data_IF_305343654395
#
_entry.id   IF_305343654395
#
_cell.length_a   1.000
_cell.length_b   1.000
_cell.length_c   1.000
_cell.angle_alpha   90.00
_cell.angle_beta   90.00
_cell.angle_gamma   90.00
#
_symmetry.space_group_name_H-M   'P 1'
#
loop_
_entity.id
_entity.type
_entity.pdbx_description
1 polymer ?
#
# COMPACT_ATOMS: atom_id res chain seq x y z
N UNK A 1 1.17 -19.39 -13.57
CA UNK A 1 1.40 -19.21 -12.51
C UNK A 1 1.91 -17.93 -12.48
N UNK A 2 1.06 -16.97 -11.66
CA UNK A 2 1.52 -15.52 -11.15
C UNK A 2 3.11 -15.81 -10.55
N UNK A 3 3.92 -15.16 -10.84
CA UNK A 3 5.05 -15.16 -10.08
C UNK A 3 5.18 -14.71 -9.13
N UNK A 4 5.56 -14.00 -8.06
CA UNK A 4 5.58 -13.43 -7.05
C UNK A 4 6.76 -12.64 -7.32
N UNK A 5 6.82 -11.50 -7.28
CA UNK A 5 8.15 -10.18 -7.71
C UNK A 5 8.05 -9.35 -6.60
N UNK A 6 9.28 -8.94 -6.21
CA UNK A 6 9.18 -7.27 -5.63
C UNK A 6 9.85 -6.36 -6.20
N UNK A 7 9.68 -5.22 -6.55
CA UNK A 7 8.27 -4.84 -6.14
C UNK A 7 6.97 -5.63 -7.11
N UNK A 8 6.30 -5.74 -6.54
CA UNK A 8 5.12 -6.23 -6.78
C UNK A 8 4.68 -5.66 -8.36
N UNK A 9 4.12 -6.82 -9.50
CA UNK A 9 3.82 -6.40 -10.66
C UNK A 9 2.28 -7.07 -10.59
N UNK A 10 1.37 -5.72 -11.30
CA UNK A 10 0.43 -6.01 -11.20
C UNK A 10 -0.54 -6.13 -12.73
N UNK A 11 -0.72 -7.05 -13.66
CA UNK A 11 -1.80 -7.41 -14.39
C UNK A 11 -2.99 -6.47 -14.67
N UNK A 12 -2.72 -5.07 -14.74
CA UNK A 12 -4.22 -4.09 -14.53
C UNK A 12 -4.84 -4.45 -15.65
N UNK A 13 -4.89 -5.82 -16.84
CA UNK A 13 -6.17 -5.91 -17.48
C UNK A 13 -7.14 -7.36 -16.66
N UNK A 14 -6.32 -7.67 -15.72
CA UNK A 14 -7.02 -8.92 -15.19
C UNK A 14 -8.19 -8.26 -14.27
N UNK A 15 -9.49 -9.39 -14.76
CA UNK A 15 -10.65 -9.26 -13.83
C UNK A 15 -10.99 -10.76 -13.66
N UNK A 16 -11.22 -11.27 -12.71
CA UNK A 16 -11.87 -12.35 -11.97
C UNK A 16 -13.42 -12.54 -13.02
N UNK A 17 -13.58 -13.80 -13.67
CA UNK A 17 -15.23 -13.92 -13.82
C UNK A 17 -16.26 -13.42 -13.11
N UNK A 18 -17.67 -13.12 -13.63
CA UNK A 18 -18.50 -12.02 -13.14
C UNK A 18 -18.60 -13.16 -11.76
N UNK A 19 -19.08 -14.39 -12.08
CA UNK A 19 -19.48 -15.02 -10.36
C UNK A 19 -18.48 -15.23 -9.65
N UNK A 20 -17.09 -15.26 -9.89
CA UNK A 20 -15.86 -15.73 -9.30
C UNK A 20 -16.30 -15.06 -7.94
N UNK A 21 -16.33 -16.14 -7.03
CA UNK A 21 -16.10 -15.59 -5.52
C UNK A 21 -15.13 -14.94 -4.66
N UNK A 22 -13.77 -15.37 -5.42
CA UNK A 22 -12.45 -15.00 -5.55
C UNK A 22 -11.75 -14.14 -6.19
N UNK A 23 -11.15 -12.95 -6.00
CA UNK A 23 -10.34 -12.65 -6.67
C UNK A 23 -8.94 -12.98 -7.25
N UNK A 24 -8.50 -13.44 -6.50
CA UNK A 24 -7.50 -14.76 -6.79
C UNK A 24 -7.55 -15.89 -5.71
N UNK A 25 -8.60 -16.81 -6.69
CA UNK A 25 -8.98 -18.08 -5.76
C UNK A 25 -7.81 -18.88 -4.88
N UNK A 26 -6.65 -19.17 -5.79
CA UNK A 26 -5.74 -19.72 -5.55
C UNK A 26 -5.09 -19.28 -3.63
N UNK A 27 -4.60 -17.74 -3.91
CA UNK A 27 -4.42 -16.98 -2.73
C UNK A 27 -4.75 -16.80 -1.61
N UNK A 28 -6.54 -16.30 -1.94
CA UNK A 28 -7.46 -16.21 -1.28
C UNK A 28 -8.18 -17.61 -0.14
N UNK A 29 -7.74 -18.78 -0.48
CA UNK A 29 -8.34 -19.85 -0.10
C UNK A 29 -7.12 -20.98 -0.33
N UNK A 30 -5.70 -20.44 0.16
CA UNK A 30 -4.25 -20.97 0.25
C UNK A 30 -4.56 -21.50 2.08
N UNK A 31 -3.91 -22.57 1.94
CA UNK A 31 -4.01 -23.53 3.43
C UNK A 31 -2.91 -22.68 4.07
N UNK A 32 -3.18 -22.54 5.47
CA UNK A 32 -2.17 -21.82 7.16
C UNK A 32 -0.67 -21.81 6.22
N UNK A 33 -0.33 -22.92 6.60
CA UNK A 33 0.78 -23.62 5.81
C UNK A 33 2.06 -23.08 5.18
N UNK A 34 1.05 -23.00 3.25
CA UNK A 34 1.36 -22.28 2.66
C UNK A 34 1.63 -21.29 2.61
N UNK A 35 0.47 -19.67 3.10
CA UNK A 35 0.48 -19.02 3.56
C UNK A 35 1.05 -18.25 4.15
N UNK A 36 1.65 -19.29 5.61
CA UNK A 36 2.82 -18.69 6.58
C UNK A 36 4.54 -18.73 5.56
N UNK A 37 4.36 -19.63 4.83
CA UNK A 37 5.75 -19.52 4.22
C UNK A 37 5.27 -18.97 2.72
N UNK A 38 4.44 -18.30 2.01
CA UNK A 38 4.57 -16.75 0.99
C UNK A 38 4.63 -15.70 1.52
N UNK A 39 4.07 -15.83 3.04
CA UNK A 39 4.22 -14.83 3.71
C UNK A 39 5.43 -14.03 4.25
N UNK A 40 6.54 -15.02 4.86
CA UNK A 40 7.89 -15.43 5.20
C UNK A 40 8.60 -14.75 4.30
N UNK A 41 8.27 -15.45 2.74
CA UNK A 41 9.02 -15.10 1.43
C UNK A 41 9.34 -13.42 0.85
N UNK A 42 7.93 -13.34 0.96
CA UNK A 42 7.30 -11.53 0.86
C UNK A 42 8.05 -10.91 1.90
N UNK A 43 8.21 -11.61 3.23
CA UNK A 43 8.79 -10.21 4.02
C UNK A 43 10.29 -10.37 3.99
N UNK A 44 11.17 -11.67 3.51
CA UNK A 44 12.45 -11.68 3.29
C UNK A 44 12.53 -10.86 2.05
N UNK A 45 11.98 -10.71 0.83
CA UNK A 45 11.83 -9.88 -0.22
C UNK A 45 12.36 -8.14 0.15
N UNK A 46 10.66 -7.73 0.83
CA UNK A 46 11.07 -6.17 1.18
C UNK A 46 11.61 -5.74 2.18
N UNK A 47 12.45 -6.77 3.01
CA UNK A 47 13.00 -6.38 4.04
C UNK A 47 14.73 -6.35 3.55
N UNK A 48 14.94 -7.25 2.58
CA UNK A 48 16.08 -6.84 1.69
C UNK A 48 16.06 -6.16 0.81
N UNK A 49 14.89 -5.76 0.34
CA UNK A 49 14.76 -4.42 -0.81
C UNK A 49 14.67 -3.17 -0.13
N UNK A 50 13.90 -3.49 1.19
CA UNK A 50 14.38 -1.85 1.93
C UNK A 50 16.11 -1.99 2.45
N UNK A 51 16.56 -2.72 3.06
CA UNK A 51 18.11 -2.29 3.36
C UNK A 51 19.02 -2.13 2.17
N UNK A 52 18.44 -2.22 1.00
CA UNK A 52 19.75 -1.91 0.02
C UNK A 52 19.03 -0.61 -0.84
N UNK A 53 17.86 0.12 -0.28
CA UNK A 53 17.45 1.35 -1.23
C UNK A 53 17.10 2.32 0.14
N UNK A 54 16.90 2.16 0.83
CA UNK A 54 16.40 2.98 2.11
C UNK A 54 17.43 2.87 3.23
N UNK A 55 18.45 4.40 3.45
CA UNK A 55 19.18 4.16 4.27
C UNK A 55 18.67 4.38 5.45
N UNK A 56 17.48 4.86 5.91
CA UNK A 56 16.58 4.87 7.01
C UNK A 56 16.85 2.99 7.34
N UNK A 57 16.07 2.70 6.87
CA UNK A 57 15.68 1.29 7.44
C UNK A 57 17.62 0.09 7.50
N UNK A 58 18.37 0.61 6.91
CA UNK A 58 19.57 0.21 6.89
C UNK A 58 20.19 0.61 7.99
N UNK A 59 20.25 2.17 9.00
CA UNK A 59 20.52 2.01 9.64
C UNK A 59 20.13 2.18 10.84
N UNK A 60 18.52 1.72 11.40
CA UNK A 60 18.15 1.54 12.07
C UNK A 60 18.15 -0.07 12.44
N UNK A 61 18.48 -0.94 11.68
CA UNK A 61 18.39 -2.37 11.99
C UNK A 61 20.06 -2.51 11.92
N UNK A 62 20.84 -1.93 11.42
CA UNK A 62 22.03 -2.08 11.94
C UNK A 62 22.24 -1.60 13.43
N UNK A 63 22.09 -0.86 13.80
CA UNK A 63 21.72 0.11 14.67
C UNK A 63 21.45 -0.70 16.40
N UNK A 64 20.44 -1.89 15.82
CA UNK A 64 19.84 -3.15 16.36
C UNK A 64 20.14 -4.19 16.52
N UNK A 65 21.24 -4.13 15.51
CA UNK A 65 22.31 -5.94 15.41
C UNK A 65 21.32 -6.89 14.46
N UNK A 66 19.93 -6.38 13.82
CA UNK A 66 19.54 -7.03 12.49
C UNK A 66 19.88 -7.02 11.16
N UNK A 67 20.06 -8.14 10.49
CA UNK A 67 20.62 -8.15 8.86
C UNK A 67 19.05 -8.79 8.26
N UNK A 68 18.83 -8.14 7.16
CA UNK A 68 17.85 -8.98 6.74
C UNK A 68 17.84 -10.91 6.38
N UNK A 69 18.83 -11.20 6.45
CA UNK A 69 19.71 -12.30 6.22
C UNK A 69 19.31 -13.45 7.27
N UNK A 70 18.93 -12.49 8.70
CA UNK A 70 18.62 -14.09 9.78
C UNK A 70 17.42 -13.98 9.65
N UNK A 71 15.97 -13.50 8.95
CA UNK A 71 14.79 -14.17 8.89
C UNK A 71 14.87 -14.76 8.49
N UNK A 72 14.32 -15.84 9.35
CA UNK A 72 14.24 -17.21 8.77
C UNK A 72 12.80 -18.09 9.42
N UNK A 73 12.07 -17.37 9.68
CA UNK A 73 10.58 -17.78 10.47
C UNK A 73 10.22 -16.11 10.75
N UNK A 74 8.67 -16.83 10.86
CA UNK A 74 7.78 -15.30 11.28
C UNK A 74 7.88 -14.81 12.67
N UNK A 75 8.38 -15.91 13.95
CA UNK A 75 8.56 -15.48 14.60
C UNK A 75 10.04 -14.63 14.75
N UNK A 76 11.05 -14.67 13.73
CA UNK A 76 12.48 -14.41 13.75
C UNK A 76 11.80 -12.82 13.27
N UNK A 77 10.82 -12.29 12.43
CA UNK A 77 10.14 -11.10 12.03
C UNK A 77 10.15 -10.42 13.12
N UNK A 78 9.36 -10.74 14.11
CA UNK A 78 8.21 -10.17 15.17
C UNK A 78 9.54 -9.72 16.30
N UNK A 79 10.30 -10.99 16.79
CA UNK A 79 11.42 -10.58 17.66
C UNK A 79 12.61 -10.15 17.36
N UNK A 80 13.04 -9.91 15.97
CA UNK A 80 14.28 -9.00 15.67
C UNK A 80 14.39 -7.94 14.88
N UNK A 81 13.12 -7.53 14.18
CA UNK A 81 13.04 -6.52 13.47
C UNK A 81 12.58 -5.24 14.03
N UNK A 82 12.73 -3.75 14.74
CA UNK A 82 12.85 -2.81 14.90
C UNK A 82 11.69 -2.02 14.45
N UNK A 83 10.34 -2.19 15.58
CA UNK A 83 9.62 -1.07 15.42
C UNK A 83 9.83 0.22 14.69
N UNK A 84 9.22 0.65 13.90
CA UNK A 84 9.72 2.29 13.70
C UNK A 84 8.16 2.69 13.84
N UNK A 85 8.44 3.80 14.72
CA UNK A 85 7.54 5.02 14.68
C UNK A 85 7.25 5.59 14.33
N UNK A 86 6.13 6.57 14.36
CA UNK A 86 5.69 7.76 13.19
C UNK A 86 6.70 8.92 13.67
N UNK A 87 7.42 9.08 15.07
CA UNK A 87 8.26 10.31 15.39
C UNK A 87 9.49 9.34 14.39
N UNK A 88 9.91 8.34 14.38
CA UNK A 88 11.43 8.25 13.58
C UNK A 88 11.07 8.64 11.70
N UNK A 89 9.31 8.32 11.22
CA UNK A 89 9.89 8.72 10.33
C UNK A 89 10.10 10.60 10.11
N UNK A 90 9.07 11.01 10.78
CA UNK A 90 9.39 12.81 11.13
C UNK A 90 10.49 13.33 11.36
N UNK A 91 11.38 12.61 12.16
CA UNK A 91 12.82 12.82 12.17
C UNK A 91 13.17 12.66 11.20
N UNK A 92 13.27 11.69 10.26
CA UNK A 92 14.15 11.18 8.43
C UNK A 92 13.39 12.47 8.04
N UNK A 93 12.47 12.80 7.80
CA UNK A 93 12.23 13.95 7.08
C UNK A 93 12.38 15.53 7.26
N UNK A 94 12.72 15.71 8.54
CA UNK A 94 13.34 16.55 9.19
C UNK A 94 15.12 16.66 8.71
N UNK A 95 15.58 15.98 8.85
CA UNK A 95 16.99 15.47 8.27
C UNK A 95 16.97 15.57 6.40
N UNK A 96 16.06 14.90 6.22
CA UNK A 96 15.95 14.57 4.32
C UNK A 96 14.66 14.79 4.05
N UNK A 97 14.43 16.24 3.70
CA UNK A 97 13.34 16.67 3.09
C UNK A 97 12.64 16.62 1.55
N UNK A 98 11.26 16.27 1.30
CA UNK A 98 10.24 16.66 1.76
C UNK A 98 10.21 14.55 2.43
N UNK A 99 10.89 13.84 2.12
CA UNK A 99 9.89 12.43 2.42
C UNK A 99 10.74 11.53 2.74
N UNK A 100 12.21 12.24 3.72
CA UNK A 100 12.98 11.66 4.14
C UNK A 100 13.89 10.14 3.87
N UNK A 101 14.90 9.64 4.16
CA UNK A 101 15.85 8.87 3.43
C UNK A 101 15.73 6.96 3.71
N UNK A 102 14.34 7.18 4.17
CA UNK A 102 13.33 6.09 3.89
C UNK A 102 12.51 5.85 2.62
N UNK A 103 12.61 6.52 1.88
CA UNK A 103 11.90 6.56 -0.21
C UNK A 103 12.95 5.52 -0.58
N UNK A 104 12.42 4.16 -0.99
CA UNK A 104 13.02 3.51 -1.92
C UNK A 104 13.59 4.18 -3.52
N UNK A 105 13.12 4.84 -3.75
CA UNK A 105 12.93 5.16 -5.23
C UNK A 105 13.76 6.42 -5.66
N UNK A 106 14.16 6.87 -6.83
CA UNK A 106 14.49 8.22 -6.82
C UNK A 106 13.15 9.23 -7.28
N UNK A 107 13.48 10.38 -7.08
CA UNK A 107 11.94 11.57 -6.82
C UNK A 107 11.47 11.46 -7.77
N UNK A 108 12.32 11.45 -9.27
CA UNK A 108 11.38 11.36 -10.26
C UNK A 108 10.42 10.26 -11.18
N UNK A 109 10.59 9.15 -9.88
CA UNK A 109 9.73 8.00 -10.00
C UNK A 109 7.91 8.01 -9.08
N UNK A 110 8.70 9.43 -8.04
CA UNK A 110 7.06 9.50 -7.22
C UNK A 110 5.87 10.60 -7.81
N UNK A 111 5.55 9.88 -8.07
CA UNK A 111 3.91 10.11 -8.93
C UNK A 111 2.47 10.86 -8.11
N UNK A 112 2.57 10.19 -6.63
CA UNK A 112 1.58 11.16 -6.08
C UNK A 112 2.18 11.67 -4.46
N UNK A 113 1.74 12.35 -3.93
CA UNK A 113 2.46 12.47 -2.14
C UNK A 113 0.68 12.37 -1.26
N UNK A 114 0.96 11.70 -0.18
CA UNK A 114 -0.02 11.70 0.49
C UNK A 114 0.73 11.71 2.14
N UNK A 115 -0.43 11.95 2.55
CA UNK A 115 0.56 11.57 4.22
C UNK A 115 -0.82 11.59 5.08
N UNK A 116 -0.24 11.94 6.04
CA UNK A 116 -1.41 11.62 7.39
C UNK A 116 -1.67 12.79 7.75
N UNK A 117 -3.13 12.94 8.48
CA UNK A 117 -3.98 13.90 8.79
C UNK A 117 -3.11 14.95 9.58
N UNK A 118 -2.23 14.97 10.58
CA UNK A 118 -1.42 15.83 11.16
C UNK A 118 -1.70 16.44 12.61
N UNK A 119 -2.39 15.74 12.86
CA UNK A 119 -3.71 16.07 14.19
C UNK A 119 -2.42 16.77 15.36
N UNK A 120 -1.30 16.15 15.09
CA UNK A 120 -0.18 17.03 16.02
C UNK A 120 0.78 17.30 15.62
N UNK A 121 0.68 18.24 14.77
CA UNK A 121 2.06 19.37 14.26
C UNK A 121 1.90 18.71 12.52
N UNK A 122 2.62 18.75 11.70
CA UNK A 122 3.47 18.91 10.60
C UNK A 122 3.09 17.08 9.77
N UNK A 123 2.16 17.04 9.05
CA UNK A 123 1.59 15.55 8.42
C UNK A 123 3.06 14.83 8.03
N UNK A 124 2.98 13.64 8.72
CA UNK A 124 4.06 12.85 7.50
C UNK A 124 3.67 12.71 6.46
N UNK A 125 4.77 12.99 5.44
CA UNK A 125 4.33 12.88 3.78
C UNK A 125 5.01 11.61 3.30
N UNK A 126 4.30 10.97 2.38
CA UNK A 126 4.47 9.58 1.74
C UNK A 126 4.92 10.10 -0.16
N UNK A 127 6.13 9.60 -0.32
CA UNK A 127 5.73 9.61 -1.84
C UNK A 127 5.45 8.15 -2.35
N UNK A 128 4.55 7.95 -3.13
CA UNK A 128 4.29 7.03 -4.05
C UNK A 128 4.71 6.93 -5.32
N UNK A 129 5.14 5.71 -5.09
CA UNK A 129 5.53 5.48 -6.87
C UNK A 129 4.74 4.88 -8.18
N UNK A 130 4.38 4.77 -9.09
CA UNK A 130 3.85 3.89 -10.05
C UNK A 130 3.46 2.18 -9.56
N UNK A 131 4.71 1.45 -9.37
CA UNK A 131 4.02 -0.06 -8.70
C UNK A 131 3.14 0.47 -7.40
N UNK A 132 3.62 1.34 -6.43
CA UNK A 132 2.88 1.29 -4.93
C UNK A 132 1.29 2.21 -5.49
N UNK A 133 0.73 2.97 -6.34
CA UNK A 133 0.07 3.14 -6.67
C UNK A 133 -0.78 1.76 -7.40
N UNK A 134 -0.24 1.18 -8.37
CA UNK A 134 -0.75 0.17 -8.75
C UNK A 134 -1.45 -1.43 -7.39
N UNK A 135 -0.33 -1.48 -6.55
CA UNK A 135 -0.81 -1.87 -5.36
C UNK A 135 -1.92 -1.78 -4.62
N UNK A 136 -2.06 -0.37 -4.81
CA UNK A 136 -2.71 0.17 -4.15
C UNK A 136 -4.49 0.28 -4.55
N UNK A 137 -4.04 0.27 -5.98
CA UNK A 137 -5.47 0.25 -6.87
C UNK A 137 -5.95 -1.38 -7.02
N UNK A 138 -5.00 -2.42 -6.90
CA UNK A 138 -5.49 -3.85 -7.23
C UNK A 138 -5.98 -4.11 -5.41
N UNK A 139 -5.46 -3.65 -4.79
CA UNK A 139 -5.64 -4.23 -3.21
C UNK A 139 -7.01 -3.55 -3.06
N UNK A 140 -7.42 -2.26 -2.95
CA UNK A 140 -8.85 -1.98 -3.22
C UNK A 140 -9.71 -2.40 -4.06
N UNK A 141 -9.74 -2.71 -5.24
CA UNK A 141 -10.34 -3.55 -6.04
C UNK A 141 -10.72 -5.33 -5.74
N UNK A 142 -9.62 -5.69 -4.77
CA UNK A 142 -10.36 -6.80 -4.36
C UNK A 142 -11.07 -6.55 -3.08
N UNK A 143 -10.77 -5.69 -2.20
CA UNK A 143 -11.65 -5.45 -0.91
C UNK A 143 -12.83 -5.12 -1.59
N UNK A 144 -13.02 -4.45 -2.87
CA UNK A 144 -14.49 -4.31 -3.19
C UNK A 144 -15.18 -5.25 -3.76
N UNK A 145 -14.14 -6.30 -4.89
CA UNK A 145 -14.81 -7.72 -5.47
C UNK A 145 -15.32 -8.47 -3.85
N UNK A 146 -15.03 -8.55 -2.90
CA UNK A 146 -15.24 -9.52 -1.82
C UNK A 146 -16.14 -8.44 -1.28
N UNK A 147 -16.68 -7.76 -1.13
CA UNK A 147 -18.12 -6.86 -0.89
C UNK A 147 -19.29 -7.42 -1.87
N UNK A 148 -18.95 -7.38 -2.77
CA UNK A 148 -19.86 -7.87 -3.94
C UNK A 148 -20.31 -6.66 -4.70
N UNK A 149 -19.08 -5.50 -5.14
CA UNK A 149 -18.78 -5.11 -6.16
C UNK A 149 -18.27 -5.51 -7.41
N UNK A 150 -19.08 -4.90 -8.80
CA UNK A 150 -18.45 -5.61 -9.77
C UNK A 150 -18.17 -4.83 -10.95
N UNK A 151 -18.09 -5.05 -11.94
CA UNK A 151 -17.55 -4.15 -13.43
C UNK A 151 -18.77 -3.67 -14.05
N UNK A 152 -19.06 -2.34 -14.01
CA UNK A 152 -20.19 -1.52 -14.19
C UNK A 152 -21.07 -1.10 -12.68
N UNK A 153 -21.15 -1.41 -11.74
CA UNK A 153 -21.45 -0.69 -10.92
C UNK A 153 -20.96 0.44 -10.61
N UNK A 154 -21.97 1.47 -9.40
CA UNK A 154 -21.55 2.61 -9.29
C UNK A 154 -20.88 2.92 -8.11
N UNK A 155 -19.68 3.13 -7.85
CA UNK A 155 -19.21 3.67 -6.01
C UNK A 155 -19.06 4.77 -6.19
N UNK A 156 -19.28 5.50 -4.96
CA UNK A 156 -20.01 6.13 -4.18
C UNK A 156 -19.05 6.77 -3.30
N UNK A 157 -17.93 7.49 -3.53
CA UNK A 157 -17.13 8.14 -2.52
C UNK A 157 -17.43 9.39 -1.85
N UNK A 158 -17.59 9.01 -0.87
CA UNK A 158 -18.26 10.19 0.46
C UNK A 158 -16.96 10.15 1.27
N UNK A 159 -16.06 10.54 0.76
CA UNK A 159 -14.90 11.41 2.21
C UNK A 159 -14.50 11.86 1.03
N UNK A 160 -13.37 12.57 2.26
CA UNK A 160 -12.56 13.89 1.67
C UNK A 160 -11.08 13.35 0.69
N UNK A 161 -11.04 14.18 -0.35
CA UNK A 161 -10.08 14.27 -1.72
C UNK A 161 -8.70 15.35 -0.63
N UNK A 162 -7.80 14.57 -0.02
CA UNK A 162 -6.88 15.39 0.55
C UNK A 162 -5.25 13.89 0.52
N UNK A 163 -5.13 14.72 1.60
CA UNK A 163 -3.39 13.66 1.94
C UNK A 163 -3.78 12.65 2.31
N UNK A 164 -5.07 12.63 2.68
CA UNK A 164 -5.61 10.73 3.00
C UNK A 164 -5.56 10.10 1.92
N UNK A 165 -5.14 9.00 1.95
CA UNK A 165 -4.91 7.93 1.18
C UNK A 165 -6.46 6.91 0.65
N UNK A 166 -7.47 7.28 2.00
CA UNK A 166 -8.37 6.23 1.46
C UNK A 166 -9.20 6.57 0.64
N UNK A 167 -9.60 8.08 0.58
CA UNK A 167 -10.52 8.28 -0.64
C UNK A 167 -9.89 7.89 -2.21
N UNK A 168 -8.57 8.10 -2.25
CA UNK A 168 -7.83 8.42 -3.04
C UNK A 168 -7.79 6.36 -3.69
N UNK A 169 -7.64 5.58 -2.66
CA UNK A 169 -7.50 3.93 -2.71
C UNK A 169 -8.80 3.44 -3.10
N UNK A 170 -10.21 3.96 -2.65
CA UNK A 170 -10.93 3.90 -2.96
C UNK A 170 -11.68 3.87 -4.48
N UNK A 171 -11.27 5.28 -5.26
CA UNK A 171 -11.85 5.60 -6.29
C UNK A 171 -10.33 5.07 -7.35
N UNK A 172 -9.45 4.64 -6.83
CA UNK A 172 -8.64 4.05 -7.79
C UNK A 172 -9.21 2.53 -7.96
N UNK A 173 -9.48 1.76 -6.80
CA UNK A 173 -9.62 0.71 -6.83
C UNK A 173 -10.93 0.33 -7.50
N UNK A 174 -12.10 1.40 -7.51
CA UNK A 174 -13.44 1.01 -8.05
C UNK A 174 -12.64 1.63 -9.56
N UNK A 175 -11.84 2.08 -10.40
CA UNK A 175 -11.45 2.75 -11.62
C UNK A 175 -10.97 1.42 -11.95
N UNK A 176 -10.10 0.75 -11.42
CA UNK A 176 -9.32 -0.54 -11.62
C UNK A 176 -10.42 -1.57 -11.56
N UNK A 177 -11.83 -1.81 -11.04
CA UNK A 177 -12.58 -2.67 -10.59
C UNK A 177 -13.74 -2.42 -12.09
N UNK A 178 -13.38 -1.55 -12.83
CA UNK A 178 -13.96 -0.94 -14.04
C UNK A 178 -15.65 -0.61 -13.25
N UNK A 179 -15.73 0.18 -12.20
CA UNK A 179 -17.08 0.99 -12.30
C UNK A 179 -16.97 2.02 -12.30
N UNK A 180 -18.61 2.70 -12.20
CA UNK A 180 -18.50 4.02 -12.72
C UNK A 180 -18.52 5.00 -11.10
N UNK A 181 -17.41 5.74 -11.01
CA UNK A 181 -16.78 6.39 -9.78
C UNK A 181 -17.22 7.52 -9.68
N UNK A 182 -17.93 7.72 -8.36
CA UNK A 182 -18.18 8.92 -8.49
C UNK A 182 -17.80 9.97 -7.21
N UNK A 183 -16.69 10.82 -7.29
CA UNK A 183 -15.98 11.73 -6.01
C UNK A 183 -16.63 12.26 -5.62
N UNK A 184 -17.49 12.12 -4.54
CA UNK A 184 -18.24 13.26 -4.14
C UNK A 184 -17.65 13.98 -3.27
N UNK A 185 -16.46 13.33 -2.29
CA UNK A 185 -16.14 14.40 -1.56
C UNK A 185 -17.03 14.52 -0.30
N UNK A 186 -16.46 15.31 0.84
CA UNK A 186 -16.87 15.40 2.25
C UNK A 186 -17.51 16.75 1.93
N UNK A 187 -17.41 17.54 0.94
CA UNK A 187 -18.02 19.40 0.72
C UNK A 187 -19.68 19.20 -0.28
N UNK A 188 -20.17 19.69 1.01
CA UNK A 188 -22.04 20.10 0.91
C UNK A 188 -21.96 20.46 -0.43
N UNK A 189 -22.11 19.92 -1.62
CA UNK A 189 -22.94 20.56 -2.90
C UNK A 189 -24.20 20.23 -2.44
N UNK A 190 -24.98 21.46 -1.66
CA UNK A 190 -26.47 21.70 -1.89
C UNK A 190 -26.62 21.90 -2.56
N UNK A 191 -27.37 20.84 -3.24
CA UNK A 191 -28.16 21.01 -4.69
C UNK A 191 -29.01 22.50 -4.40
N UNK A 192 -28.56 23.21 -4.92
CA UNK A 192 -29.71 24.67 -5.00
C UNK A 192 -30.77 24.44 -6.47
N UNK A 193 -32.23 23.59 -5.60
CA UNK A 193 -33.10 23.13 -6.22
C UNK A 193 -33.44 24.45 -6.29
N UNK A 194 -33.74 25.43 -7.13
CA UNK A 194 -34.14 26.22 -7.94
C UNK A 194 -35.25 25.86 -8.77
#
# INVERSE_FOLDING_TARGET
MEQWSFPPQFDNAYLPPADARYWFPRRETMPPGEREHAILERLKDVTRYAWNHAPFYRRKWEEAGFHPDQLRSLEDFEAKVPVVHKKDLRDAQSRVPPFGDYVCVPDSEIHHIHGTSGTTGRPTAFGIGRADWDAIANAHARIMWSMGIRPGDTVFVAAIFSLYMGSWGAMTGAERLRCKTFPFGAGGCQPRVG
#
